data_IF_455924687768
#
_entry.id   IF_455924687768
#
_cell.length_a   1.000
_cell.length_b   1.000
_cell.length_c   1.000
_cell.angle_alpha   90.00
_cell.angle_beta   90.00
_cell.angle_gamma   90.00
#
_symmetry.space_group_name_H-M   'P 1'
#
loop_
_entity.id
_entity.type
_entity.pdbx_description
1 polymer ?
#
# COMPACT_ATOMS: atom_id res chain seq x y z
N UNK A 1 20.68 -38.82 -30.81
CA UNK A 1 21.62 -38.13 -30.17
C UNK A 1 20.60 -37.00 -28.98
N UNK A 2 20.02 -37.73 -28.03
CA UNK A 2 19.21 -37.16 -27.05
C UNK A 2 19.67 -36.04 -26.36
N UNK A 3 19.83 -35.10 -26.00
CA UNK A 3 20.36 -33.99 -25.39
C UNK A 3 19.11 -33.57 -24.55
N UNK A 4 18.85 -34.16 -23.87
CA UNK A 4 17.76 -34.14 -22.53
C UNK A 4 18.77 -33.19 -21.73
N UNK A 5 19.13 -31.85 -21.41
CA UNK A 5 19.77 -31.28 -20.11
C UNK A 5 18.84 -31.16 -19.52
N UNK A 6 18.39 -32.00 -18.56
CA UNK A 6 18.19 -32.13 -16.92
C UNK A 6 18.65 -30.64 -15.97
N UNK A 7 17.29 -30.02 -16.36
CA UNK A 7 17.73 -28.62 -15.31
C UNK A 7 17.53 -29.23 -13.89
N UNK A 8 18.51 -28.83 -12.96
CA UNK A 8 18.75 -29.35 -11.71
C UNK A 8 17.50 -28.51 -10.69
N UNK A 9 16.33 -29.07 -10.43
CA UNK A 9 15.77 -28.60 -9.17
C UNK A 9 16.20 -28.30 -8.29
N UNK A 10 16.06 -27.22 -7.58
CA UNK A 10 15.73 -26.32 -6.76
C UNK A 10 16.16 -26.89 -5.51
N UNK A 11 17.80 -27.51 -5.28
CA UNK A 11 18.31 -28.01 -4.29
C UNK A 11 18.54 -26.23 -3.02
N UNK A 12 18.42 -25.99 -2.19
CA UNK A 12 18.58 -24.79 -1.08
C UNK A 12 20.01 -24.88 -0.70
N UNK A 13 20.79 -24.24 -1.70
CA UNK A 13 21.91 -23.86 -1.50
C UNK A 13 22.46 -23.35 -0.58
N UNK A 14 23.22 -23.99 0.41
CA UNK A 14 23.66 -22.94 1.82
C UNK A 14 24.50 -21.96 1.60
N UNK A 15 23.31 -20.75 2.15
CA UNK A 15 23.92 -19.37 2.24
C UNK A 15 24.68 -18.72 3.03
N UNK A 16 25.78 -18.27 2.91
CA UNK A 16 26.63 -18.47 3.64
C UNK A 16 26.11 -16.99 4.69
N UNK A 17 26.78 -16.50 5.81
CA UNK A 17 25.73 -15.59 6.66
C UNK A 17 26.21 -14.35 5.98
N UNK A 18 27.32 -14.00 5.49
CA UNK A 18 27.97 -12.73 4.77
C UNK A 18 27.35 -12.72 3.29
N UNK A 19 26.18 -13.34 2.74
CA UNK A 19 26.25 -13.41 1.10
C UNK A 19 24.40 -12.71 1.75
N UNK A 20 24.09 -13.26 3.06
CA UNK A 20 22.71 -12.92 3.61
C UNK A 20 22.81 -11.39 3.82
N UNK A 21 23.62 -11.12 4.36
CA UNK A 21 23.91 -9.59 4.49
C UNK A 21 24.44 -8.42 3.68
N UNK A 22 24.87 -9.19 2.33
CA UNK A 22 25.30 -8.80 1.48
C UNK A 22 23.91 -8.21 0.73
N UNK A 23 22.97 -9.31 0.54
CA UNK A 23 21.58 -9.17 0.01
C UNK A 23 20.73 -8.12 0.57
N UNK A 24 20.64 -8.60 2.29
CA UNK A 24 20.22 -7.19 2.72
C UNK A 24 20.20 -5.65 2.47
N UNK A 25 21.42 -5.77 2.82
CA UNK A 25 22.14 -4.65 2.52
C UNK A 25 22.08 -3.85 1.14
N UNK A 26 21.91 -4.43 0.12
CA UNK A 26 21.46 -4.07 -0.82
C UNK A 26 20.27 -4.04 -1.56
N UNK A 27 19.58 -4.72 -0.44
CA UNK A 27 17.98 -4.69 -0.91
C UNK A 27 17.52 -3.52 -0.06
N UNK A 28 17.80 -3.07 1.11
CA UNK A 28 17.59 -2.13 2.23
C UNK A 28 18.25 -0.56 1.24
N UNK A 29 19.28 -0.58 0.41
CA UNK A 29 20.03 0.71 -0.34
C UNK A 29 19.12 0.79 -1.53
N UNK A 30 18.06 0.00 -2.32
CA UNK A 30 17.26 0.15 -3.25
C UNK A 30 15.79 0.61 -2.76
N UNK A 31 15.52 0.07 -1.86
CA UNK A 31 13.91 -0.17 -1.17
C UNK A 31 13.64 0.95 -1.36
N UNK A 32 12.61 1.06 -2.07
CA UNK A 32 11.63 2.36 -2.19
C UNK A 32 12.25 3.40 -3.01
N UNK A 33 13.16 3.58 -3.74
CA UNK A 33 14.13 4.47 -4.83
C UNK A 33 13.07 5.05 -5.84
N UNK A 34 12.94 5.97 -6.04
CA UNK A 34 11.91 6.60 -6.99
C UNK A 34 12.90 7.17 -7.99
N UNK A 35 12.36 6.89 -9.36
CA UNK A 35 13.40 7.37 -10.33
C UNK A 35 12.82 7.58 -11.95
N UNK A 36 13.07 8.23 -12.48
CA UNK A 36 12.49 8.45 -14.28
C UNK A 36 13.33 7.77 -14.98
N UNK A 37 12.52 7.03 -15.79
CA UNK A 37 13.59 6.54 -16.79
C UNK A 37 12.54 5.80 -18.07
N UNK A 38 12.89 5.22 -19.22
CA UNK A 38 12.62 5.11 -20.44
C UNK A 38 12.31 3.43 -20.68
N UNK A 39 10.89 3.07 -20.62
CA UNK A 39 10.69 1.41 -20.71
C UNK A 39 10.87 1.74 -22.68
N UNK A 40 11.76 0.51 -22.94
CA UNK A 40 12.29 0.39 -24.26
C UNK A 40 11.67 -0.89 -25.26
N UNK A 41 12.11 -1.74 -24.55
CA UNK A 41 11.36 -3.34 -25.25
C UNK A 41 12.18 -4.07 -24.15
N UNK A 42 11.48 -5.34 -24.89
CA UNK A 42 12.11 -6.58 -24.14
C UNK A 42 12.68 -7.62 -25.02
N UNK A 43 13.72 -7.82 -24.15
CA UNK A 43 14.94 -8.48 -24.97
C UNK A 43 15.23 -10.00 -24.40
N UNK A 44 16.27 -10.47 -25.32
CA UNK A 44 15.83 -12.20 -24.73
C UNK A 44 17.62 -12.15 -23.60
N UNK A 45 17.77 -12.45 -22.84
CA UNK A 45 19.00 -12.41 -22.04
C UNK A 45 19.66 -14.00 -21.75
N UNK A 46 20.28 -14.15 -23.01
CA UNK A 46 20.92 -15.29 -22.75
C UNK A 46 21.40 -16.06 -21.60
N UNK A 47 22.26 -15.32 -20.64
CA UNK A 47 23.00 -15.33 -19.45
C UNK A 47 21.93 -16.36 -18.84
N UNK A 48 20.33 -15.79 -18.94
CA UNK A 48 19.47 -16.28 -17.61
C UNK A 48 18.74 -16.99 -18.33
N UNK A 49 18.62 -17.11 -19.92
CA UNK A 49 17.98 -18.28 -21.20
C UNK A 49 16.27 -17.29 -20.64
N UNK A 50 16.58 -16.20 -20.70
CA UNK A 50 14.54 -15.25 -20.16
C UNK A 50 14.90 -14.06 -20.83
N UNK A 51 13.12 -13.67 -21.13
CA UNK A 51 12.86 -12.49 -21.51
C UNK A 51 13.13 -11.28 -20.08
N UNK A 52 13.56 -10.32 -20.46
CA UNK A 52 13.74 -8.91 -19.54
C UNK A 52 13.49 -7.92 -20.08
N UNK A 53 12.46 -6.77 -19.49
CA UNK A 53 12.37 -5.77 -19.34
C UNK A 53 13.41 -4.82 -19.38
N UNK A 54 13.82 -3.87 -20.59
CA UNK A 54 14.99 -2.67 -20.75
C UNK A 54 14.35 -1.58 -20.11
N UNK A 55 14.62 -1.12 -18.73
CA UNK A 55 14.70 0.48 -18.71
C UNK A 55 15.97 1.02 -18.60
N UNK A 56 15.79 2.30 -19.22
CA UNK A 56 16.74 3.16 -19.34
C UNK A 56 16.65 3.98 -18.59
N UNK A 57 17.48 4.83 -17.71
CA UNK A 57 17.80 5.68 -17.13
C UNK A 57 17.45 7.10 -17.70
N UNK A 58 16.92 8.28 -17.37
CA UNK A 58 16.98 9.18 -17.75
C UNK A 58 17.93 10.37 -17.33
N UNK A 59 18.52 11.34 -18.21
CA UNK A 59 19.56 11.93 -17.75
C UNK A 59 19.85 12.94 -16.80
N UNK A 60 18.67 13.00 -15.87
CA UNK A 60 18.21 13.46 -15.10
C UNK A 60 18.90 12.47 -13.39
N UNK A 61 19.32 11.26 -13.53
CA UNK A 61 19.36 10.47 -12.74
C UNK A 61 20.90 9.64 -12.62
N UNK A 62 21.54 11.00 -12.25
CA UNK A 62 23.00 10.75 -12.40
C UNK A 62 23.48 9.86 -10.79
N UNK A 63 23.12 10.54 -9.88
CA UNK A 63 22.62 9.95 -8.62
C UNK A 63 22.88 8.33 -8.45
N UNK A 64 21.99 7.95 -9.23
CA UNK A 64 21.27 6.35 -9.36
C UNK A 64 22.52 5.42 -10.21
N UNK A 65 22.58 6.40 -11.18
CA UNK A 65 23.64 6.13 -12.34
C UNK A 65 24.68 5.41 -11.52
N UNK A 66 25.43 6.55 -10.66
CA UNK A 66 26.36 6.23 -10.11
C UNK A 66 26.43 5.23 -9.07
N UNK A 67 25.45 4.72 -8.57
CA UNK A 67 25.01 3.93 -7.34
C UNK A 67 24.92 3.03 -7.85
N UNK A 68 24.12 2.38 -9.38
CA UNK A 68 23.83 1.36 -9.79
C UNK A 68 25.41 0.66 -10.72
N UNK A 69 26.33 2.11 -11.04
CA UNK A 69 27.56 0.89 -10.97
C UNK A 69 28.49 0.76 -9.95
N UNK A 70 28.47 1.52 -9.42
CA UNK A 70 29.23 1.25 -7.72
C UNK A 70 28.42 -0.05 -7.62
N UNK A 71 27.28 -0.62 -7.21
CA UNK A 71 27.20 -1.53 -6.82
C UNK A 71 27.13 -2.83 -7.20
N UNK A 72 26.76 -2.46 -9.08
CA UNK A 72 27.10 -3.59 -10.34
C UNK A 72 28.65 -4.35 -10.01
N UNK A 73 29.31 -3.44 -10.17
CA UNK A 73 30.91 -3.71 -9.74
C UNK A 73 30.78 -4.86 -8.61
N UNK A 74 30.75 -4.10 -7.40
CA UNK A 74 30.85 -5.21 -5.91
C UNK A 74 29.75 -6.21 -6.11
N UNK A 75 28.85 -6.64 -6.73
CA UNK A 75 27.89 -7.89 -6.66
C UNK A 75 28.34 -8.72 -7.25
N UNK A 76 29.40 -8.46 -8.56
CA UNK A 76 29.59 -9.15 -9.30
C UNK A 76 31.26 -9.54 -8.93
N UNK A 77 32.03 -8.84 -8.35
CA UNK A 77 33.26 -9.19 -7.74
C UNK A 77 32.65 -10.00 -6.24
N UNK A 78 31.37 -9.73 -5.54
CA UNK A 78 31.40 -10.75 -4.35
C UNK A 78 31.05 -11.98 -4.95
N UNK A 79 30.00 -12.42 -5.98
CA UNK A 79 29.55 -13.81 -6.65
C UNK A 79 30.20 -13.89 -7.19
N UNK A 80 31.19 -13.50 -8.21
CA UNK A 80 32.42 -14.31 -8.56
C UNK A 80 32.88 -15.39 -7.98
N UNK A 81 32.80 -15.42 -6.24
CA UNK A 81 33.37 -16.48 -5.19
C UNK A 81 32.32 -17.60 -5.64
N UNK A 82 31.38 -17.38 -5.64
CA UNK A 82 30.15 -18.07 -5.36
C UNK A 82 29.37 -18.84 -5.83
N UNK A 83 28.90 -18.00 -7.22
CA UNK A 83 27.40 -18.53 -8.34
C UNK A 83 29.09 -17.79 -9.86
N UNK A 84 30.26 -18.38 -10.41
CA UNK A 84 30.18 -18.52 -11.53
C UNK A 84 29.26 -18.01 -12.31
N UNK A 85 29.23 -16.31 -13.28
CA UNK A 85 28.37 -16.57 -14.00
C UNK A 85 27.31 -15.26 -13.87
N UNK A 86 27.28 -15.21 -12.30
CA UNK A 86 26.31 -14.53 -11.64
C UNK A 86 25.88 -13.13 -12.46
N UNK A 87 24.47 -13.05 -13.24
CA UNK A 87 23.88 -11.66 -13.87
C UNK A 87 23.45 -11.03 -13.21
N UNK A 88 24.02 -9.56 -13.11
CA UNK A 88 23.82 -8.79 -12.43
C UNK A 88 22.35 -7.65 -13.46
N UNK A 89 21.45 -7.45 -13.43
CA UNK A 89 20.54 -6.81 -13.90
C UNK A 89 20.90 -5.44 -14.13
N UNK A 90 21.75 -5.16 -14.59
CA UNK A 90 22.31 -3.39 -14.58
C UNK A 90 23.26 -3.55 -15.93
N UNK A 91 23.00 -3.10 -17.13
CA UNK A 91 24.33 -3.01 -17.95
C UNK A 91 24.50 -1.46 -18.40
N UNK A 92 25.49 -0.92 -18.63
CA UNK A 92 25.71 0.03 -19.62
C UNK A 92 26.36 0.33 -20.83
N UNK A 93 25.25 1.31 -21.90
CA UNK A 93 25.10 1.04 -23.43
C UNK A 93 24.56 -0.36 -23.56
N UNK A 94 24.97 -0.79 -25.02
CA UNK A 94 24.04 -1.94 -25.43
C UNK A 94 24.73 -3.27 -24.90
N UNK A 95 23.78 -4.28 -24.50
CA UNK A 95 23.89 -5.47 -24.60
C UNK A 95 23.13 -6.71 -24.82
N UNK A 96 23.94 -7.55 -25.28
CA UNK A 96 23.15 -8.34 -25.89
C UNK A 96 22.32 -8.60 -27.55
N UNK A 97 21.02 -8.55 -26.99
CA UNK A 97 20.19 -8.26 -28.30
C UNK A 97 19.76 -6.57 -28.49
N UNK A 98 19.87 -5.92 -26.78
CA UNK A 98 19.50 -4.55 -26.66
C UNK A 98 20.63 -3.54 -27.58
N UNK A 99 20.24 -2.66 -28.03
CA UNK A 99 21.23 -1.56 -28.82
C UNK A 99 20.63 -0.28 -28.26
N UNK A 100 21.46 -0.11 -27.54
CA UNK A 100 21.41 1.14 -27.03
C UNK A 100 21.69 2.63 -28.17
N UNK A 101 20.50 3.24 -28.36
CA UNK A 101 20.60 5.02 -29.23
C UNK A 101 20.45 5.64 -28.31
N UNK A 102 21.78 6.64 -28.86
CA UNK A 102 22.37 7.79 -27.98
C UNK A 102 21.41 8.78 -28.40
N UNK A 103 20.38 9.05 -27.23
CA UNK A 103 19.00 10.21 -26.82
C UNK A 103 19.74 11.56 -25.88
N UNK A 104 19.79 12.25 -26.52
CA UNK A 104 20.22 13.67 -25.28
C UNK A 104 18.99 13.43 -23.87
N UNK A 105 18.28 12.94 -23.62
CA UNK A 105 17.45 12.55 -22.67
C UNK A 105 17.89 11.13 -21.75
N UNK A 106 18.62 9.99 -22.16
CA UNK A 106 18.72 9.02 -21.87
C UNK A 106 20.29 8.76 -21.49
N UNK A 107 20.57 8.15 -20.44
CA UNK A 107 21.60 7.57 -19.70
C UNK A 107 22.15 6.32 -20.71
N UNK A 108 23.44 5.88 -20.79
CA UNK A 108 23.86 4.74 -21.49
C UNK A 108 23.48 3.46 -20.26
N UNK A 109 23.07 3.91 -18.95
CA UNK A 109 22.58 2.73 -17.76
C UNK A 109 21.30 2.28 -17.89
N UNK A 110 21.02 0.81 -17.85
CA UNK A 110 19.92 -0.16 -17.85
C UNK A 110 19.86 -0.62 -17.07
N UNK A 111 18.29 -0.74 -16.51
CA UNK A 111 18.05 -2.14 -15.86
C UNK A 111 17.13 -2.86 -16.41
N UNK A 112 17.44 -4.13 -16.14
CA UNK A 112 16.66 -5.11 -16.59
C UNK A 112 15.73 -5.32 -15.60
N UNK A 113 14.70 -5.87 -16.04
CA UNK A 113 13.89 -6.51 -15.20
C UNK A 113 12.35 -7.00 -15.34
N UNK A 114 11.71 -7.62 -14.79
CA UNK A 114 10.36 -8.14 -15.26
C UNK A 114 8.85 -6.98 -15.41
N UNK A 115 8.80 -6.46 -15.93
CA UNK A 115 7.49 -5.82 -16.09
C UNK A 115 6.04 -6.16 -16.70
N UNK A 116 4.60 -6.66 -16.21
CA UNK A 116 3.82 -6.93 -16.94
C UNK A 116 2.90 -5.54 -17.38
N UNK A 117 2.77 -5.78 -18.40
CA UNK A 117 1.35 -4.72 -19.16
C UNK A 117 1.62 -3.16 -19.15
N UNK A 118 3.02 -3.36 -19.40
CA UNK A 118 3.18 -1.66 -19.69
C UNK A 118 3.21 -1.54 -20.70
N UNK A 119 3.18 -0.01 -21.49
CA UNK A 119 3.33 0.36 -22.76
C UNK A 119 4.98 0.91 -22.79
N UNK A 120 5.55 0.47 -23.64
CA UNK A 120 6.88 1.64 -24.17
C UNK A 120 6.77 3.22 -23.85
N UNK A 121 7.44 3.43 -23.29
CA UNK A 121 7.61 5.08 -22.99
C UNK A 121 8.06 5.45 -21.58
N UNK A 122 7.77 6.96 -21.39
CA UNK A 122 8.53 7.76 -20.12
C UNK A 122 7.89 7.61 -18.91
N UNK A 123 8.34 6.77 -17.69
CA UNK A 123 7.48 6.89 -16.43
C UNK A 123 8.44 7.27 -15.35
N UNK A 124 7.80 7.45 -14.16
CA UNK A 124 7.97 7.13 -12.88
C UNK A 124 8.33 6.27 -12.44
N UNK A 125 9.44 4.84 -11.85
CA UNK A 125 9.38 3.88 -11.25
C UNK A 125 9.95 3.92 -9.99
N UNK A 126 9.73 3.55 -9.49
CA UNK A 126 9.52 2.77 -7.79
C UNK A 126 10.59 1.48 -7.56
N UNK A 127 11.60 1.02 -6.89
CA UNK A 127 12.63 0.00 -7.24
C UNK A 127 11.90 -0.47 -6.16
N UNK A 128 10.97 -1.72 -5.95
CA UNK A 128 10.08 -2.42 -4.48
C UNK A 128 11.05 -3.44 -3.88
N UNK A 129 12.23 -3.92 -4.51
CA UNK A 129 13.14 -5.10 -3.97
C UNK A 129 14.27 -5.33 -5.06
N UNK A 130 15.08 -6.32 -4.67
CA UNK A 130 16.11 -6.82 -5.23
C UNK A 130 15.80 -8.48 -5.01
N UNK A 131 15.65 -9.37 -6.15
CA UNK A 131 15.11 -10.26 -6.51
C UNK A 131 16.94 -11.14 -6.60
N UNK A 132 17.03 -12.17 -5.36
CA UNK A 132 18.36 -12.98 -5.40
C UNK A 132 17.97 -14.64 -6.10
N UNK A 133 18.33 -14.97 -7.25
CA UNK A 133 17.88 -16.21 -7.77
C UNK A 133 19.28 -16.63 -8.02
N UNK A 134 19.41 -18.27 -8.48
CA UNK A 134 20.57 -19.22 -8.37
C UNK A 134 21.65 -18.20 -9.25
N UNK A 135 21.28 -17.51 -10.30
CA UNK A 135 22.21 -17.31 -11.34
C UNK A 135 21.40 -15.73 -11.56
N UNK A 136 21.24 -14.95 -10.82
CA UNK A 136 20.67 -13.74 -11.38
C UNK A 136 20.00 -12.98 -10.01
N UNK A 137 20.72 -11.58 -10.19
CA UNK A 137 20.10 -10.36 -9.55
C UNK A 137 19.38 -9.52 -10.45
N UNK A 138 17.88 -9.72 -10.16
CA UNK A 138 16.56 -9.13 -10.59
C UNK A 138 16.30 -7.70 -10.18
N UNK A 139 16.12 -6.77 -10.43
CA UNK A 139 15.82 -5.73 -10.18
C UNK A 139 13.89 -5.70 -10.13
N UNK A 140 13.24 -5.60 -9.62
CA UNK A 140 11.63 -6.05 -9.16
C UNK A 140 11.72 -3.80 -9.21
N UNK A 141 10.92 -3.60 -9.96
CA UNK A 141 9.78 -2.11 -10.74
C UNK A 141 8.48 -2.45 -10.79
N UNK A 142 8.40 -0.78 -9.97
CA UNK A 142 6.40 -0.88 -10.17
C UNK A 142 6.64 0.78 -10.77
N UNK A 143 5.67 0.45 -11.93
CA UNK A 143 5.43 2.21 -12.53
C UNK A 143 4.45 2.80 -11.05
N UNK A 144 4.75 4.18 -11.03
CA UNK A 144 4.40 4.69 -9.96
C UNK A 144 3.11 5.89 -10.86
N UNK A 145 3.58 6.67 -12.11
CA UNK A 145 3.17 7.08 -13.00
C UNK A 145 3.50 7.47 -14.26
N UNK A 146 2.91 7.55 -15.17
CA UNK A 146 3.11 8.27 -16.85
C UNK A 146 4.25 9.30 -16.66
N UNK A 147 4.97 9.64 -16.88
CA UNK A 147 5.68 11.26 -17.37
C UNK A 147 4.68 11.71 -19.15
N UNK A 148 3.80 12.95 -18.55
CA UNK A 148 3.36 12.76 -19.97
C UNK A 148 4.69 13.98 -20.42
N UNK A 149 4.72 13.35 -21.98
CA UNK A 149 5.39 14.14 -23.21
C UNK A 149 5.23 15.74 -22.99
N UNK A 150 6.21 16.12 -22.67
CA UNK A 150 5.68 17.92 -22.72
C UNK A 150 6.08 18.43 -23.78
N UNK A 151 5.03 18.86 -24.15
CA UNK A 151 4.49 19.59 -25.37
C UNK A 151 5.63 20.25 -26.37
N UNK A 152 6.54 20.06 -27.18
CA UNK A 152 7.27 20.93 -27.37
C UNK A 152 7.02 21.97 -28.03
N UNK A 153 7.29 23.33 -27.81
CA UNK A 153 6.23 24.61 -27.29
C UNK A 153 6.33 24.69 -28.98
N UNK A 154 5.44 24.71 -29.74
CA UNK A 154 5.26 25.59 -30.75
C UNK A 154 5.54 27.11 -30.64
N UNK A 155 6.15 28.26 -31.37
CA UNK A 155 6.81 29.31 -30.49
C UNK A 155 5.33 29.72 -30.95
N UNK A 156 4.62 30.07 -30.12
CA UNK A 156 3.14 31.00 -29.74
C UNK A 156 3.75 32.31 -29.83
N UNK A 157 3.46 33.24 -30.39
CA UNK A 157 3.49 34.83 -30.80
C UNK A 157 2.54 35.56 -29.41
N UNK A 158 3.69 36.32 -28.82
CA UNK A 158 3.30 36.88 -27.90
C UNK A 158 2.00 37.54 -27.95
N UNK A 159 1.13 37.54 -27.47
CA UNK A 159 0.31 38.84 -27.07
C UNK A 159 0.31 39.36 -25.47
N UNK A 160 0.94 40.00 -25.06
CA UNK A 160 0.34 40.49 -24.03
C UNK A 160 -0.35 41.06 -23.59
N UNK A 161 -1.41 40.73 -23.05
CA UNK A 161 -2.59 41.94 -22.81
C UNK A 161 -2.89 42.17 -20.77
N UNK A 162 -2.05 42.81 -20.47
CA UNK A 162 -2.38 43.71 -18.70
C UNK A 162 -4.18 43.58 -18.93
N UNK A 163 -4.13 43.24 -17.46
CA UNK A 163 -5.72 43.56 -16.91
C UNK A 163 -5.32 43.23 -15.77
N UNK A 164 -5.01 44.51 -14.69
CA UNK A 164 -5.01 44.69 -13.44
C UNK A 164 -6.56 44.15 -12.81
N UNK A 165 -6.02 43.53 -11.53
CA UNK A 165 -7.18 43.73 -10.78
C UNK A 165 -7.75 45.12 -10.31
N UNK A 166 -8.94 44.85 -9.53
CA UNK A 166 -9.46 46.13 -8.51
C UNK A 166 -10.14 45.48 -7.68
N UNK A 167 -9.04 45.98 -6.69
CA UNK A 167 -9.58 45.84 -4.70
C UNK A 167 -10.74 47.67 -4.43
N UNK A 168 -11.93 47.64 -3.89
CA UNK A 168 -11.96 48.40 -3.37
C UNK A 168 -12.62 49.83 -4.08
N UNK A 169 -14.16 49.78 -3.73
CA UNK A 169 -14.16 51.34 -3.58
C UNK A 169 -15.40 51.39 -2.20
N UNK A 170 -15.65 51.79 -1.24
CA UNK A 170 -16.67 51.90 -0.17
C UNK A 170 -16.87 53.55 -0.21
N UNK A 171 -18.25 54.17 -0.62
CA UNK A 171 -18.40 55.13 -0.44
C UNK A 171 -19.50 55.34 0.00
N UNK A 172 -19.58 55.65 1.84
CA UNK A 172 -20.65 56.00 2.63
C UNK A 172 -21.30 57.45 2.08
N UNK A 173 -22.27 58.01 2.09
CA UNK A 173 -23.10 59.27 2.15
C UNK A 173 -24.45 59.40 3.11
N UNK A 174 -24.23 60.06 4.48
CA UNK A 174 -25.85 60.03 4.81
C UNK A 174 -26.88 60.99 4.76
N UNK A 175 -27.99 60.62 5.14
CA UNK A 175 -28.70 62.15 5.20
C UNK A 175 -30.26 61.81 5.34
N UNK A 176 -31.04 61.82 6.51
CA UNK A 176 -32.23 61.61 7.34
C UNK A 176 -33.49 61.60 5.97
N UNK A 177 -34.84 61.36 6.70
CA UNK A 177 -35.62 61.36 8.09
C UNK A 177 -36.56 60.45 7.85
N UNK A 178 -37.49 59.55 9.42
CA UNK A 178 -38.35 59.64 9.36
C UNK A 178 -39.59 58.68 8.89
N UNK A 179 -39.25 57.41 9.78
CA UNK A 179 -40.86 57.00 10.37
C UNK A 179 -41.30 56.00 9.94
N UNK A 180 -41.03 54.80 10.72
CA UNK A 180 -42.17 53.78 11.20
C UNK A 180 -41.93 52.32 10.30
N UNK A 181 -42.37 50.91 10.96
CA UNK A 181 -41.96 49.97 10.75
C UNK A 181 -43.28 48.61 9.63
N UNK A 182 -42.41 48.83 8.70
CA UNK A 182 -42.73 47.51 7.98
C UNK A 182 -41.73 47.22 6.86
N UNK A 183 -40.65 47.03 7.49
CA UNK A 183 -39.31 46.53 6.48
C UNK A 183 -38.81 45.40 6.69
N UNK A 184 -39.73 44.36 6.85
CA UNK A 184 -39.35 43.27 6.90
C UNK A 184 -40.20 42.45 5.26
N UNK A 185 -40.65 42.77 4.51
CA UNK A 185 -41.72 42.65 3.58
C UNK A 185 -41.29 42.74 2.62
N UNK A 186 -40.24 44.18 2.37
CA UNK A 186 -39.84 44.98 0.92
C UNK A 186 -38.80 44.37 0.88
N UNK A 187 -37.96 44.11 1.99
CA UNK A 187 -36.25 43.40 1.58
C UNK A 187 -36.54 42.02 1.32
N UNK A 188 -37.42 41.04 1.12
CA UNK A 188 -37.47 40.24 0.63
C UNK A 188 -37.88 40.32 -0.76
N UNK A 189 -38.83 41.42 -1.33
CA UNK A 189 -39.20 41.25 -2.55
C UNK A 189 -37.74 41.96 -3.39
N UNK A 190 -37.13 42.75 -2.97
CA UNK A 190 -35.75 43.37 -3.29
C UNK A 190 -34.35 42.72 -3.30
N UNK A 191 -34.60 41.85 -2.72
CA UNK A 191 -33.77 40.40 -3.03
C UNK A 191 -34.01 39.34 -4.01
N UNK A 192 -35.62 39.51 -4.27
CA UNK A 192 -36.33 38.37 -5.40
C UNK A 192 -35.69 38.50 -6.64
N UNK A 193 -36.39 40.22 -6.85
CA UNK A 193 -36.33 40.51 -8.07
C UNK A 193 -34.41 40.32 -8.83
N UNK A 194 -33.70 41.13 -7.45
CA UNK A 194 -32.26 41.10 -8.00
C UNK A 194 -31.38 39.56 -8.20
N UNK A 195 -31.83 38.70 -7.55
CA UNK A 195 -31.93 37.15 -7.68
C UNK A 195 -32.24 37.20 -9.00
N UNK A 196 -33.17 37.02 -9.52
CA UNK A 196 -34.18 36.54 -10.79
C UNK A 196 -33.53 37.17 -12.01
N UNK A 197 -33.47 38.58 -11.85
CA UNK A 197 -32.04 39.14 -12.82
C UNK A 197 -30.74 38.43 -13.18
N UNK A 198 -30.28 38.04 -11.75
CA UNK A 198 -28.71 37.46 -11.87
C UNK A 198 -28.94 35.89 -12.80
N UNK A 199 -30.06 35.27 -12.13
CA UNK A 199 -30.73 34.16 -12.64
C UNK A 199 -30.59 34.28 -14.07
N UNK A 200 -31.53 35.47 -14.65
CA UNK A 200 -31.47 35.24 -16.13
C UNK A 200 -30.32 35.85 -16.48
N UNK A 201 -29.41 36.50 -16.18
CA UNK A 201 -28.35 37.07 -16.39
C UNK A 201 -27.22 35.81 -16.97
N UNK A 202 -27.36 34.62 -16.09
CA UNK A 202 -26.80 33.39 -15.86
C UNK A 202 -27.27 32.60 -16.85
N UNK A 203 -28.71 32.31 -16.94
CA UNK A 203 -29.20 31.51 -17.77
C UNK A 203 -28.47 32.02 -19.09
N UNK A 204 -28.60 33.49 -19.62
CA UNK A 204 -28.22 33.90 -20.86
C UNK A 204 -26.92 33.90 -21.41
N UNK A 205 -25.85 34.03 -20.28
CA UNK A 205 -24.61 33.63 -20.74
C UNK A 205 -24.12 32.16 -20.10
N UNK A 206 -25.18 31.18 -19.94
CA UNK A 206 -25.29 29.82 -20.15
C UNK A 206 -25.63 29.41 -21.54
N UNK A 207 -26.86 30.06 -21.96
CA UNK A 207 -27.12 29.62 -23.51
C UNK A 207 -26.23 29.92 -24.43
N UNK A 208 -25.75 31.40 -24.34
CA UNK A 208 -24.48 31.63 -25.35
C UNK A 208 -23.69 31.30 -25.74
N UNK A 209 -22.69 30.59 -24.49
CA UNK A 209 -21.90 29.83 -23.96
C UNK A 209 -22.18 28.71 -24.61
N UNK A 210 -23.04 27.60 -24.38
CA UNK A 210 -23.48 26.57 -25.18
C UNK A 210 -23.82 27.16 -26.47
N UNK A 211 -24.35 27.67 -27.12
CA UNK A 211 -24.42 28.13 -28.30
C UNK A 211 -23.52 28.00 -29.18
N UNK A 212 -22.32 29.12 -28.90
CA UNK A 212 -21.22 28.67 -29.33
C UNK A 212 -20.34 27.86 -29.33
N UNK A 213 -20.81 27.11 -28.52
CA UNK A 213 -20.09 25.61 -27.82
C UNK A 213 -20.40 24.34 -29.60
N UNK A 214 -22.05 24.90 -29.47
CA UNK A 214 -22.54 23.70 -30.37
C UNK A 214 -22.09 24.22 -31.72
N UNK A 215 -22.62 25.44 -32.03
CA UNK A 215 -22.33 25.77 -33.45
C UNK A 215 -21.43 25.75 -34.30
N UNK A 216 -20.06 25.85 -33.18
CA UNK A 216 -18.27 25.97 -33.21
C UNK A 216 -17.73 24.80 -33.17
N UNK A 217 -18.11 24.04 -32.54
CA UNK A 217 -17.45 22.59 -32.04
C UNK A 217 -18.33 21.08 -33.07
N UNK A 218 -19.40 21.54 -33.12
CA UNK A 218 -20.37 19.95 -33.52
C UNK A 218 -20.51 20.01 -34.66
N UNK A 219 -19.93 19.40 -35.43
CA UNK A 219 -19.49 18.93 -36.55
C UNK A 219 -19.70 16.99 -36.58
N UNK A 220 -20.69 17.09 -37.76
CA UNK A 220 -21.16 15.70 -37.43
C UNK A 220 -20.64 13.93 -37.41
N UNK A 221 -18.98 14.65 -38.08
CA UNK A 221 -18.20 13.53 -38.00
C UNK A 221 -17.71 13.82 -36.59
N UNK A 222 -17.47 14.40 -35.88
CA UNK A 222 -17.22 14.70 -34.11
C UNK A 222 -18.35 13.76 -33.61
N UNK A 223 -19.24 14.70 -33.89
CA UNK A 223 -20.34 13.59 -33.11
C UNK A 223 -20.51 11.97 -33.29
N UNK A 224 -20.94 11.57 -34.39
CA UNK A 224 -20.71 10.49 -34.90
C UNK A 224 -18.89 9.46 -34.04
N UNK A 225 -18.11 10.11 -34.28
CA UNK A 225 -16.69 9.79 -33.14
C UNK A 225 -17.27 9.45 -31.88
N UNK A 226 -17.91 10.65 -31.04
CA UNK A 226 -18.40 10.45 -29.76
C UNK A 226 -18.67 9.52 -29.53
N UNK A 227 -19.87 8.85 -30.68
CA UNK A 227 -20.67 7.56 -30.05
C UNK A 227 -20.04 6.55 -30.53
N UNK A 228 -19.29 6.58 -31.22
CA UNK A 228 -18.85 5.23 -31.65
C UNK A 228 -17.08 5.40 -30.61
N UNK A 229 -16.86 5.88 -30.03
CA UNK A 229 -16.13 6.13 -28.93
C UNK A 229 -17.20 5.68 -27.40
N UNK A 230 -17.74 6.60 -27.61
CA UNK A 230 -19.48 6.28 -25.96
C UNK A 230 -19.59 4.10 -26.38
N UNK A 231 -19.80 3.65 -27.70
CA UNK A 231 -20.07 2.81 -28.07
C UNK A 231 -18.88 1.50 -27.40
N UNK A 232 -17.85 1.74 -27.65
CA UNK A 232 -16.50 1.30 -27.52
C UNK A 232 -16.26 0.90 -25.68
N UNK A 233 -16.50 2.34 -25.63
CA UNK A 233 -16.22 2.32 -23.86
C UNK A 233 -17.35 1.71 -22.90
N UNK A 234 -18.65 1.63 -23.22
CA UNK A 234 -19.54 1.03 -23.22
C UNK A 234 -18.61 -0.66 -22.75
N UNK A 235 -18.78 -0.84 -23.99
CA UNK A 235 -18.49 -2.20 -24.52
C UNK A 235 -17.34 -2.99 -23.47
N UNK A 236 -16.34 -1.84 -23.07
CA UNK A 236 -14.89 -1.82 -22.83
C UNK A 236 -15.20 -2.40 -21.08
N UNK A 237 -16.02 -1.51 -20.52
CA UNK A 237 -16.91 -1.12 -19.49
C UNK A 237 -17.53 -2.51 -19.00
N UNK A 238 -18.21 -2.90 -19.55
CA UNK A 238 -19.24 -3.92 -19.29
C UNK A 238 -18.49 -5.32 -20.05
N UNK A 239 -17.53 -5.01 -20.57
CA UNK A 239 -16.38 -6.74 -21.05
C UNK A 239 -15.53 -6.46 -19.68
N UNK A 240 -15.27 -5.05 -19.11
CA UNK A 240 -14.25 -5.23 -17.87
C UNK A 240 -14.87 -5.96 -16.64
N UNK A 241 -16.13 -5.13 -16.64
CA UNK A 241 -16.75 -5.45 -15.27
C UNK A 241 -17.60 -7.02 -15.31
N UNK A 242 -17.82 -7.29 -16.25
CA UNK A 242 -17.98 -9.18 -16.66
C UNK A 242 -17.07 -10.31 -16.14
N UNK A 243 -15.46 -9.55 -16.39
CA UNK A 243 -14.30 -10.10 -15.95
C UNK A 243 -14.07 -10.01 -14.74
N UNK A 244 -14.28 -8.64 -14.18
CA UNK A 244 -13.93 -8.52 -12.70
C UNK A 244 -14.85 -9.41 -12.08
N UNK A 245 -16.68 -9.70 -12.19
CA UNK A 245 -17.19 -10.40 -11.62
C UNK A 245 -16.67 -11.79 -11.22
N UNK A 246 -16.36 -12.35 -12.26
CA UNK A 246 -15.90 -13.62 -12.12
C UNK A 246 -15.06 -13.68 -11.93
N UNK A 247 -13.46 -12.91 -11.62
CA UNK A 247 -12.58 -13.12 -10.50
C UNK A 247 -12.92 -13.07 -9.07
N UNK A 248 -13.94 -11.68 -9.15
CA UNK A 248 -14.44 -11.68 -7.46
C UNK A 248 -15.23 -12.73 -7.25
N UNK A 249 -15.95 -13.20 -8.17
CA UNK A 249 -16.40 -14.98 -7.46
C UNK A 249 -15.81 -15.67 -7.01
N UNK A 250 -14.79 -15.95 -7.67
CA UNK A 250 -14.10 -16.96 -7.37
C UNK A 250 -13.39 -16.52 -6.08
N UNK A 251 -12.96 -15.34 -6.00
CA UNK A 251 -12.11 -14.71 -5.07
C UNK A 251 -12.89 -14.87 -3.77
N UNK A 252 -14.01 -14.51 -3.32
CA UNK A 252 -15.07 -14.32 -2.38
C UNK A 252 -15.02 -15.81 -1.89
N UNK A 253 -15.53 -17.10 -3.04
CA UNK A 253 -15.39 -18.13 -2.56
C UNK A 253 -14.08 -18.59 -1.86
N UNK A 254 -13.04 -18.66 -2.01
CA UNK A 254 -11.90 -18.83 -1.22
C UNK A 254 -11.58 -18.34 -0.58
N UNK A 255 -11.90 -16.59 -0.31
CA UNK A 255 -11.98 -15.96 0.76
C UNK A 255 -13.30 -16.69 1.84
N UNK A 256 -14.24 -16.77 1.43
CA UNK A 256 -15.52 -17.38 2.34
C UNK A 256 -14.70 -18.60 3.23
N UNK A 257 -14.01 -19.63 2.17
CA UNK A 257 -13.58 -21.02 2.83
C UNK A 257 -12.60 -21.04 3.51
N UNK A 258 -11.58 -20.09 3.26
CA UNK A 258 -10.37 -19.47 4.55
C UNK A 258 -11.38 -18.52 5.58
N UNK A 259 -12.01 -18.39 5.73
CA UNK A 259 -12.84 -17.30 6.55
C UNK A 259 -13.30 -18.05 7.33
N UNK A 260 -14.24 -18.83 6.52
CA UNK A 260 -15.06 -20.47 7.73
C UNK A 260 -14.00 -21.01 8.36
N UNK A 261 -12.45 -21.29 8.16
CA UNK A 261 -11.80 -22.01 8.76
C UNK A 261 -11.01 -21.06 10.00
N UNK A 262 -10.66 -19.80 9.40
CA UNK A 262 -10.38 -18.91 10.85
C UNK A 262 -11.40 -18.51 11.37
N UNK A 263 -12.74 -18.40 11.19
CA UNK A 263 -14.00 -18.53 12.51
C UNK A 263 -13.77 -19.72 13.26
N UNK A 264 -13.72 -20.96 12.70
CA UNK A 264 -13.89 -22.37 13.34
C UNK A 264 -12.38 -22.47 14.01
N UNK A 265 -11.37 -22.08 13.89
CA UNK A 265 -10.11 -21.71 14.60
C UNK A 265 -10.26 -20.50 16.03
N UNK A 266 -11.22 -19.21 15.32
CA UNK A 266 -10.99 -18.46 16.23
C UNK A 266 -12.09 -18.47 17.48
N UNK A 267 -13.40 -18.88 17.03
CA UNK A 267 -14.38 -19.20 17.94
C UNK A 267 -13.81 -19.30 19.30
N UNK A 268 -13.05 -20.61 19.29
CA UNK A 268 -12.80 -21.21 20.33
C UNK A 268 -11.84 -20.05 21.24
N UNK A 269 -11.26 -19.39 20.86
CA UNK A 269 -10.21 -18.86 21.16
C UNK A 269 -11.18 -17.41 21.95
N UNK A 270 -11.88 -16.87 21.21
CA UNK A 270 -12.84 -15.99 21.85
C UNK A 270 -13.45 -16.35 23.06
N UNK A 271 -14.37 -17.40 22.78
CA UNK A 271 -15.33 -17.94 24.08
C UNK A 271 -14.14 -17.62 25.41
N UNK A 272 -12.91 -18.70 24.73
CA UNK A 272 -12.20 -18.82 26.26
C UNK A 272 -11.98 -16.83 26.76
N UNK A 273 -11.50 -15.99 25.74
CA UNK A 273 -11.75 -14.92 26.13
C UNK A 273 -12.99 -14.65 26.69
N UNK A 274 -13.72 -14.29 26.29
CA UNK A 274 -15.28 -13.89 26.95
C UNK A 274 -15.23 -14.43 28.25
N UNK A 275 -14.94 -15.83 28.63
CA UNK A 275 -14.99 -16.64 29.72
C UNK A 275 -14.40 -16.32 30.62
N UNK A 276 -12.99 -15.89 30.29
CA UNK A 276 -11.21 -14.71 31.03
C UNK A 276 -12.13 -13.32 32.00
N UNK A 277 -12.96 -12.88 30.98
CA UNK A 277 -13.40 -11.44 31.18
C UNK A 277 -14.44 -11.52 31.96
N UNK A 278 -15.55 -12.71 31.98
CA UNK A 278 -16.44 -12.39 32.72
C UNK A 278 -15.92 -13.45 34.06
N UNK A 279 -14.78 -13.95 34.43
CA UNK A 279 -13.95 -14.23 35.80
C UNK A 279 -13.42 -13.16 35.96
N UNK A 280 -12.59 -12.13 35.39
CA UNK A 280 -12.44 -10.91 35.74
C UNK A 280 -13.23 -10.21 36.43
N UNK A 281 -14.61 -10.10 35.89
CA UNK A 281 -15.33 -9.07 36.31
C UNK A 281 -16.43 -9.78 37.62
N UNK A 282 -16.27 -10.80 37.27
CA UNK A 282 -16.93 -11.71 38.21
C UNK A 282 -15.89 -11.61 39.54
N UNK A 283 -15.04 -11.73 39.71
CA UNK A 283 -13.62 -11.60 40.59
C UNK A 283 -13.93 -10.38 41.28
N UNK A 284 -13.78 -9.29 40.40
CA UNK A 284 -14.07 -7.84 40.78
C UNK A 284 -15.30 -7.48 41.77
N UNK A 285 -16.76 -7.92 41.26
CA UNK A 285 -17.87 -7.93 42.24
C UNK A 285 -17.75 -8.17 43.23
N UNK A 286 -16.82 -9.97 43.44
CA UNK A 286 -16.96 -10.25 44.93
C UNK A 286 -15.99 -9.75 45.86
N UNK A 287 -14.67 -9.16 45.13
CA UNK A 287 -13.93 -8.00 45.90
C UNK A 287 -14.91 -7.45 46.05
N UNK A 288 -15.76 -6.44 45.99
CA UNK A 288 -16.81 -4.93 45.78
C UNK A 288 -17.09 -5.69 47.42
N UNK A 289 -17.78 -6.63 46.69
CA UNK A 289 -18.83 -7.45 48.08
C UNK A 289 -18.17 -7.39 49.02
N UNK A 290 -16.95 -8.03 49.15
CA UNK A 290 -15.92 -8.79 50.50
C UNK A 290 -15.93 -7.45 50.93
N UNK A 291 -15.48 -6.39 50.17
CA UNK A 291 -14.92 -4.67 50.90
C UNK A 291 -16.05 -4.26 51.45
N UNK A 292 -17.41 -4.24 50.55
CA UNK A 292 -18.84 -3.83 51.38
C UNK A 292 -19.05 -4.35 52.65
N UNK A 293 -18.87 -5.90 52.74
CA UNK A 293 -19.44 -6.98 53.79
C UNK A 293 -18.63 -6.17 54.96
N UNK A 294 -16.83 -6.23 54.68
CA UNK A 294 -15.98 -5.65 56.06
C UNK A 294 -16.71 -4.22 56.36
N UNK A 295 -16.49 -3.85 55.46
CA UNK A 295 -17.33 -2.28 56.16
C UNK A 295 -18.20 -1.87 56.97
N UNK A 296 -19.77 -2.99 56.25
CA UNK A 296 -20.74 -3.07 56.98
C UNK A 296 -20.72 -3.84 58.35
N UNK A 297 -19.58 -4.94 58.20
CA UNK A 297 -19.83 -5.87 59.50
C UNK A 297 -18.98 -5.43 60.40
N UNK A 298 -18.07 -4.48 60.58
CA UNK A 298 -17.02 -3.97 61.45
C UNK A 298 -17.30 -4.08 62.32
N UNK A 299 -18.59 -4.12 62.75
CA UNK A 299 -19.14 -3.95 64.62
C UNK A 299 -19.99 -4.93 65.20
N UNK A 300 -20.08 -6.51 64.19
CA UNK A 300 -21.23 -7.48 64.25
C UNK A 300 -19.95 -8.84 64.71
N UNK A 301 -20.15 -9.33 66.15
CA UNK A 301 -19.34 -11.23 66.16
C UNK A 301 -20.21 -11.82 65.54
N UNK A 302 -18.97 -12.40 64.71
CA UNK A 302 -19.33 -13.69 64.00
C UNK A 302 -20.32 -15.08 64.37
N UNK A 303 -21.38 -15.20 63.63
CA UNK A 303 -21.89 -16.92 64.24
C UNK A 303 -21.33 -17.98 64.21
N UNK A 304 -21.53 -18.65 65.50
CA UNK A 304 -20.61 -19.85 66.09
C UNK A 304 -20.73 -21.10 65.08
N UNK A 305 -21.83 -21.30 64.22
CA UNK A 305 -21.25 -22.25 63.42
C UNK A 305 -20.45 -22.38 62.51
N UNK A 306 -19.41 -21.62 62.28
CA UNK A 306 -18.39 -21.89 61.38
C UNK A 306 -17.18 -22.91 61.81
N UNK A 307 -17.16 -22.37 62.88
CA UNK A 307 -15.92 -22.83 64.13
C UNK A 307 -16.06 -24.47 64.51
N UNK A 308 -17.08 -24.57 64.17
CA UNK A 308 -17.44 -26.05 64.70
C UNK A 308 -17.13 -27.29 63.22
N UNK A 309 -17.31 -26.61 62.35
CA UNK A 309 -17.22 -27.09 60.91
C UNK A 309 -15.49 -27.40 60.74
N UNK A 310 -14.88 -26.97 61.36
CA UNK A 310 -13.05 -26.85 60.78
C UNK A 310 -12.90 -27.93 62.11
N UNK A 311 -13.35 -28.56 63.21
CA UNK A 311 -12.80 -28.65 64.28
C UNK A 311 -12.84 -29.97 63.49
N UNK A 312 -14.14 -30.59 62.48
CA UNK A 312 -14.36 -32.04 62.67
C UNK A 312 -13.71 -32.24 61.47
N UNK A 313 -12.83 -31.63 60.96
CA UNK A 313 -11.65 -32.44 59.65
C UNK A 313 -9.98 -32.48 60.43
N UNK A 314 -9.84 -31.77 61.64
CA UNK A 314 -8.24 -32.29 62.33
C UNK A 314 -8.14 -33.43 62.70
N UNK A 315 -8.97 -34.63 62.41
CA UNK A 315 -9.32 -35.88 62.95
C UNK A 315 -8.12 -36.81 61.73
N UNK A 316 -7.42 -36.51 60.78
CA UNK A 316 -6.40 -36.90 59.89
C UNK A 316 -5.41 -37.09 60.68
N UNK A 317 -5.04 -38.19 61.20
CA UNK A 317 -3.79 -39.00 62.24
C UNK A 317 -2.45 -38.26 61.10
N UNK A 318 -1.78 -37.94 62.08
CA UNK A 318 -0.50 -37.05 61.39
C UNK A 318 0.60 -38.41 61.51
N UNK A 319 0.93 -38.96 60.31
CA UNK A 319 1.83 -40.13 60.30
C UNK A 319 3.15 -39.77 60.91
N UNK A 320 3.99 -40.24 62.30
CA UNK A 320 5.14 -39.98 62.64
C UNK A 320 6.29 -40.96 62.14
N UNK A 321 6.68 -40.47 61.28
CA UNK A 321 8.05 -41.77 60.69
C UNK A 321 8.89 -41.98 61.79
N UNK A 322 9.03 -43.11 62.04
CA UNK A 322 10.10 -43.64 62.95
C UNK A 322 11.70 -43.84 62.43
N UNK A 323 12.43 -42.85 62.64
CA UNK A 323 13.75 -43.06 62.18
C UNK A 323 14.86 -44.10 63.06
N UNK A 324 15.09 -44.84 62.22
CA UNK A 324 15.56 -46.47 62.22
C UNK A 324 17.08 -45.90 62.49
N UNK A 325 17.55 -46.32 63.55
CA UNK A 325 19.01 -45.99 63.59
C UNK A 325 20.16 -47.21 63.31
N UNK A 326 20.92 -47.22 62.92
CA UNK A 326 21.45 -48.42 62.08
C UNK A 326 22.67 -49.13 62.95
N UNK A 327 21.93 -50.01 64.00
CA UNK A 327 22.91 -51.70 64.24
C UNK A 327 24.39 -51.57 64.33
N UNK A 328 24.35 -51.67 65.43
CA UNK A 328 25.94 -52.09 66.18
C UNK A 328 25.85 -53.30 66.73
N UNK A 329 26.83 -53.62 66.02
CA UNK A 329 27.18 -55.29 66.05
C UNK A 329 27.86 -55.71 67.51
N UNK A 330 27.86 -56.88 68.18
CA UNK A 330 28.66 -57.18 69.29
C UNK A 330 28.60 -58.37 69.13
N UNK A 331 29.75 -59.15 68.85
CA UNK A 331 30.72 -60.01 68.92
C UNK A 331 30.17 -61.35 69.61
N UNK A 332 30.11 -62.19 69.27
CA UNK A 332 30.17 -63.62 69.79
C UNK A 332 31.01 -63.55 71.52
N UNK A 333 30.81 -64.24 72.45
CA UNK A 333 31.39 -65.48 73.32
C UNK A 333 30.05 -65.76 73.76
#
# INVERSE_FOLDING_TARGET
MDNSELMPQAGGRHMPPEELAMQALTKQLYKSRLFRGYYMERCLVEQVSGYRDVVVLQRSERELEKLLHSSAGQLQKFYQRFVPNMWVGITYGSYGSYQHKADPGQLETCIWTEINDLAFGEYWFSIKTLRFRDHEVQFKLKMVRPVEPEPIATPRRSLTLNRSSPVKAITTGEGNSSSKPDEVAEQIQLGLDDFLAVLQQWSDGVKQTVYEFMANDVNKRNILGTIRFMGLLIFSALGGAALALRFLGVFAVRFLFELSRFTHTATPIVFKLIEFLNKIVGAFFILLTMIWKDIVTRGQPQPKQQQLHLEASSRFKSIQYERSEPNRRSPRW
#
